data_IF_844310091342
#
_entry.id   IF_844310091342
#
_cell.length_a   1.000
_cell.length_b   1.000
_cell.length_c   1.000
_cell.angle_alpha   90.00
_cell.angle_beta   90.00
_cell.angle_gamma   90.00
#
_symmetry.space_group_name_H-M   'P 1'
#
loop_
_entity.id
_entity.type
_entity.pdbx_description
1 polymer ?
#
# COMPACT_ATOMS: atom_id res chain seq x y z
N UNK A 1 -22.68 3.00 6.12
CA UNK A 1 -22.23 2.53 7.67
C UNK A 1 -22.31 3.43 8.51
N UNK A 2 -23.41 4.38 8.89
CA UNK A 2 -23.30 5.18 9.73
C UNK A 2 -24.10 4.67 11.01
N UNK A 3 -22.86 4.92 11.52
CA UNK A 3 -22.85 4.69 13.51
C UNK A 3 -21.87 3.86 13.96
N UNK A 4 -21.32 2.79 13.24
CA UNK A 4 -20.75 2.13 13.78
C UNK A 4 -19.11 2.53 13.68
N UNK A 5 -17.72 2.55 14.63
CA UNK A 5 -17.21 3.35 14.40
C UNK A 5 -15.70 1.92 14.78
N UNK A 6 -14.17 2.01 13.98
CA UNK A 6 -13.69 0.74 14.13
C UNK A 6 -12.04 1.39 15.01
N UNK A 7 -11.77 0.17 15.85
CA UNK A 7 -10.63 0.31 16.51
C UNK A 7 -9.59 0.33 15.82
N UNK A 8 -9.68 -1.03 15.03
CA UNK A 8 -8.47 -0.96 14.22
C UNK A 8 -9.46 -1.21 12.25
N UNK A 9 -8.28 -1.10 11.92
CA UNK A 9 -8.47 -1.35 10.36
C UNK A 9 -7.44 -2.33 9.32
N UNK A 10 -7.40 -3.16 8.63
CA UNK A 10 -6.24 -3.51 7.88
C UNK A 10 -6.74 -3.53 6.29
N UNK A 11 -5.09 -2.86 5.29
CA UNK A 11 -5.58 -2.48 4.18
C UNK A 11 -4.31 -3.55 3.69
N UNK A 12 -4.68 -4.64 3.62
CA UNK A 12 -3.49 -5.94 2.78
C UNK A 12 -3.55 -6.28 1.44
N UNK A 13 -2.62 -5.16 0.45
CA UNK A 13 -2.60 -5.06 -1.09
C UNK A 13 -4.59 -4.56 -1.64
N UNK A 14 -4.21 -3.70 -0.63
CA UNK A 14 -6.05 -3.02 -1.36
C UNK A 14 -5.24 -1.64 -2.07
N UNK A 15 -4.45 -0.80 -1.28
CA UNK A 15 -4.36 0.27 -2.08
C UNK A 15 -3.67 0.43 -3.50
N UNK A 16 -2.79 -0.68 -3.98
CA UNK A 16 -2.20 -0.53 -4.89
C UNK A 16 -3.61 -1.64 -6.58
N UNK A 17 -4.24 -2.22 -5.74
CA UNK A 17 -5.58 -1.96 -6.75
C UNK A 17 -6.82 -1.16 -6.80
N UNK A 18 -6.31 -0.12 -6.08
CA UNK A 18 -7.16 1.34 -6.56
C UNK A 18 -6.68 1.79 -7.84
N UNK A 19 -7.11 2.47 -8.77
CA UNK A 19 -6.47 2.72 -9.76
C UNK A 19 -5.92 4.14 -9.97
N UNK A 20 -6.41 4.83 -9.26
CA UNK A 20 -5.83 6.17 -9.20
C UNK A 20 -5.87 6.84 -7.86
N UNK A 21 -4.70 7.50 -8.29
CA UNK A 21 -3.82 8.12 -6.00
C UNK A 21 -5.71 9.21 -5.90
N UNK A 22 -5.89 9.91 -6.67
CA UNK A 22 -7.49 10.16 -6.03
C UNK A 22 -8.35 9.16 -5.04
N UNK A 23 -8.50 7.97 -5.71
CA UNK A 23 -9.63 7.32 -4.81
C UNK A 23 -8.77 6.47 -4.16
N UNK A 24 -7.54 6.55 -4.51
CA UNK A 24 -6.47 5.86 -2.73
C UNK A 24 -6.98 6.70 -1.68
N UNK A 25 -6.53 8.17 -1.81
CA UNK A 25 -7.00 9.40 -0.71
C UNK A 25 -8.32 9.27 -0.46
N UNK A 26 -9.77 9.42 -1.65
CA UNK A 26 -10.70 9.41 -1.00
C UNK A 26 -11.27 8.01 -0.48
N UNK A 27 -10.48 6.45 -0.55
CA UNK A 27 -10.70 5.50 -0.04
C UNK A 27 -10.29 5.36 1.53
N UNK A 28 -9.01 6.31 1.71
CA UNK A 28 -9.01 6.57 3.28
C UNK A 28 -8.99 7.30 3.97
N UNK A 29 -9.79 8.75 3.01
CA UNK A 29 -10.73 9.19 3.76
C UNK A 29 -12.03 8.84 4.57
N UNK A 30 -12.68 7.74 3.52
CA UNK A 30 -13.45 6.86 3.94
C UNK A 30 -13.64 6.44 5.56
N UNK A 31 -12.00 5.39 5.29
CA UNK A 31 -11.56 4.95 6.41
C UNK A 31 -11.61 5.56 7.38
N UNK A 32 -10.96 6.86 7.63
CA UNK A 32 -10.57 7.71 8.71
C UNK A 32 -12.17 8.06 8.93
N UNK A 33 -13.10 8.51 8.38
CA UNK A 33 -14.33 8.99 9.22
C UNK A 33 -15.02 7.56 9.90
N UNK A 34 -14.73 6.23 9.90
CA UNK A 34 -15.00 5.19 10.30
C UNK A 34 -14.40 4.77 11.82
N UNK A 35 -13.03 5.12 11.74
CA UNK A 35 -11.65 5.20 12.91
C UNK A 35 -12.77 5.84 13.98
N UNK A 36 -12.01 5.04 15.00
CA UNK A 36 -12.48 5.73 16.57
C UNK A 36 -11.19 6.70 16.66
N UNK A 37 -11.41 7.80 17.44
CA UNK A 37 -10.25 8.64 17.87
C UNK A 37 -8.97 7.92 18.28
N UNK A 38 -8.74 6.81 19.06
CA UNK A 38 -7.66 6.52 18.89
C UNK A 38 -7.50 4.78 18.19
N UNK A 39 -8.21 4.87 17.18
CA UNK A 39 -8.63 3.72 16.27
C UNK A 39 -7.24 3.76 14.90
N UNK A 40 -6.87 2.84 15.10
CA UNK A 40 -5.42 2.68 13.96
C UNK A 40 -5.68 1.94 12.67
N UNK A 41 -5.42 2.22 11.79
CA UNK A 41 -4.99 1.73 10.29
C UNK A 41 -3.86 1.67 9.61
N UNK A 42 -4.11 0.05 9.42
CA UNK A 42 -2.54 -0.61 9.49
C UNK A 42 -2.92 -0.90 7.49
N UNK A 43 -1.35 -0.53 7.08
CA UNK A 43 -1.41 -0.82 6.00
C UNK A 43 -0.36 -1.85 5.30
N UNK A 44 -0.33 -2.80 4.45
CA UNK A 44 0.94 -3.86 3.59
C UNK A 44 0.66 -3.67 2.57
N UNK A 45 1.53 -3.18 1.29
CA UNK A 45 0.96 -2.86 0.19
C UNK A 45 2.63 -3.49 -0.50
N UNK A 46 2.52 -3.36 -1.75
CA UNK A 46 4.06 -3.74 -2.80
C UNK A 46 5.04 -2.35 -2.56
N UNK A 47 5.83 -2.40 -2.16
CA UNK A 47 6.69 -1.50 -2.44
C UNK A 47 7.99 -1.58 -3.39
N UNK A 48 8.70 -0.12 -3.84
CA UNK A 48 9.39 -0.13 -4.68
C UNK A 48 10.72 -0.25 -4.03
N UNK A 49 11.76 -1.31 -4.85
CA UNK A 49 11.87 -1.63 -5.81
C UNK A 49 11.48 -3.50 -5.43
N UNK A 50 10.93 -4.15 -5.84
CA UNK A 50 10.12 -5.57 -5.84
C UNK A 50 9.99 -6.39 -7.20
N UNK A 51 10.35 -7.57 -7.20
CA UNK A 51 10.53 -8.67 -8.39
C UNK A 51 9.56 -8.36 -9.13
N UNK A 52 8.03 -8.33 -9.11
CA UNK A 52 7.13 -7.99 -9.83
C UNK A 52 7.48 -6.35 -10.94
N UNK A 53 7.69 -5.76 -10.13
CA UNK A 53 7.98 -4.23 -10.50
C UNK A 53 9.00 -4.67 -11.89
N UNK A 54 10.40 -5.07 -11.27
CA UNK A 54 10.94 -4.99 -12.46
C UNK A 54 10.64 -6.25 -14.13
N UNK A 55 9.66 -7.07 -13.60
CA UNK A 55 8.93 -8.25 -14.56
C UNK A 55 7.98 -7.49 -15.08
N UNK A 56 7.46 -6.38 -14.44
CA UNK A 56 6.02 -5.54 -15.41
C UNK A 56 6.94 -4.23 -16.09
N UNK A 57 7.65 -4.05 -15.64
CA UNK A 57 8.97 -2.64 -16.53
C UNK A 57 8.83 -3.58 -17.53
N UNK A 58 9.77 -4.37 -17.67
CA UNK A 58 10.52 -5.53 -18.60
C UNK A 58 9.22 -6.10 -19.66
N UNK A 59 8.03 -6.29 -19.12
CA UNK A 59 7.09 -6.88 -20.01
C UNK A 59 6.19 -5.84 -20.59
N UNK A 60 6.18 -4.19 -20.32
CA UNK A 60 4.78 -3.52 -20.70
C UNK A 60 6.07 -2.54 -21.61
N UNK A 61 7.03 -2.30 -21.55
CA UNK A 61 8.32 -1.95 -22.29
C UNK A 61 8.57 -0.12 -21.63
N UNK A 62 8.19 -0.29 -20.63
CA UNK A 62 7.54 1.15 -20.07
C UNK A 62 8.84 1.34 -19.14
N UNK A 63 9.46 2.71 -19.29
CA UNK A 63 10.23 3.47 -18.01
C UNK A 63 10.20 4.48 -17.42
N UNK A 64 10.07 4.23 -16.07
CA UNK A 64 9.52 5.26 -15.11
C UNK A 64 8.26 5.77 -14.54
N UNK A 65 7.34 4.00 -14.70
CA UNK A 65 6.52 3.83 -14.14
C UNK A 65 6.17 3.33 -12.69
N UNK A 66 5.22 3.54 -11.71
CA UNK A 66 5.43 2.55 -10.50
C UNK A 66 3.61 2.22 -10.48
N UNK A 67 3.06 2.72 -11.66
CA UNK A 67 1.73 2.02 -11.74
C UNK A 67 1.32 1.10 -12.89
N UNK A 68 0.59 -0.42 -13.06
CA UNK A 68 0.51 -1.09 -14.03
C UNK A 68 -0.72 -1.62 -14.02
N UNK A 69 -1.06 -1.56 -14.72
CA UNK A 69 -2.50 -2.77 -15.54
C UNK A 69 -2.31 -3.66 -15.66
N UNK A 70 -2.71 -5.11 -14.93
CA UNK A 70 -2.22 -6.06 -15.21
C UNK A 70 -3.70 -6.77 -16.27
N UNK A 71 -3.22 -8.00 -16.81
CA UNK A 71 -4.13 -8.78 -18.08
C UNK A 71 -5.69 -8.65 -17.49
N UNK A 72 -5.52 -9.00 -16.27
CA UNK A 72 -7.06 -9.34 -15.80
C UNK A 72 -7.93 -7.75 -15.23
N UNK A 73 -7.51 -7.02 -15.63
CA UNK A 73 -7.82 -5.85 -15.53
C UNK A 73 -7.46 -5.15 -13.70
N UNK A 74 -7.22 -5.61 -13.15
CA UNK A 74 -6.66 -5.29 -12.05
C UNK A 74 -5.20 -4.55 -11.88
N UNK A 75 -5.27 -3.23 -11.09
CA UNK A 75 -3.73 -2.87 -10.97
C UNK A 75 -2.95 -2.97 -10.20
N UNK A 76 -1.84 -2.75 -10.18
CA UNK A 76 -0.76 -2.97 -9.14
C UNK A 76 -0.01 -1.19 -9.28
N UNK A 77 -0.10 -1.06 -7.95
CA UNK A 77 0.78 0.21 -7.63
C UNK A 77 2.36 -0.23 -6.97
N UNK A 78 3.41 0.05 -6.75
CA UNK A 78 4.85 0.05 -6.19
C UNK A 78 4.56 1.48 -5.33
N UNK A 79 4.47 1.28 -4.02
CA UNK A 79 4.76 2.52 -3.21
C UNK A 79 6.21 2.94 -2.72
N UNK A 80 6.45 3.55 -2.55
CA UNK A 80 7.89 4.39 -1.63
C UNK A 80 6.99 4.93 -0.13
N UNK A 81 7.66 5.10 1.06
CA UNK A 81 7.34 5.17 2.64
C UNK A 81 7.10 7.01 2.12
N UNK A 82 7.38 7.77 1.22
CA UNK A 82 7.19 9.35 0.74
C UNK A 82 5.70 9.29 0.21
N UNK A 83 5.34 8.59 -0.48
CA UNK A 83 3.79 8.19 -1.26
C UNK A 83 3.50 7.75 -0.28
N UNK A 84 3.24 6.63 0.60
CA UNK A 84 2.18 6.51 1.57
C UNK A 84 1.96 7.67 2.69
N UNK A 85 2.89 8.27 2.63
CA UNK A 85 2.82 9.49 4.15
C UNK A 85 1.98 10.62 3.20
N UNK A 86 2.23 10.88 2.10
CA UNK A 86 1.57 11.78 1.34
C UNK A 86 -0.34 11.39 1.20
N UNK A 87 -0.24 10.68 0.80
CA UNK A 87 -1.61 9.50 1.27
C UNK A 87 -2.50 9.79 1.87
N UNK A 88 -1.65 9.24 3.29
CA UNK A 88 -2.27 9.27 4.62
C UNK A 88 -2.36 10.71 5.16
N UNK A 89 -1.47 11.58 4.82
CA UNK A 89 -1.56 13.47 4.87
C UNK A 89 -2.87 13.74 4.36
N UNK A 90 -2.94 13.69 3.37
CA UNK A 90 -3.56 14.07 2.38
C UNK A 90 -5.37 13.57 3.02
N UNK A 91 -5.40 12.30 3.37
CA UNK A 91 -6.31 11.87 3.89
C UNK A 91 -6.85 12.42 5.28
N UNK A 92 -6.15 13.03 6.09
CA UNK A 92 -6.37 13.40 7.69
C UNK A 92 -5.83 12.65 8.62
N UNK A 93 -5.15 12.09 7.98
CA UNK A 93 -4.33 10.67 8.97
C UNK A 93 -2.49 10.90 9.26
N UNK A 94 -1.99 10.52 10.04
CA UNK A 94 -0.48 10.79 10.69
C UNK A 94 -0.08 9.43 10.84
N UNK A 95 1.21 9.19 10.84
CA UNK A 95 1.63 8.23 11.62
C UNK A 95 2.26 7.94 12.63
N UNK A 96 1.92 6.75 13.40
CA UNK A 96 2.52 6.18 14.64
C UNK A 96 3.47 6.49 15.00
N UNK A 97 3.76 7.55 16.58
CA UNK A 97 5.14 7.19 16.65
C UNK A 97 5.63 6.21 17.06
N UNK A 98 4.88 5.28 17.70
CA UNK A 98 5.53 3.87 18.36
C UNK A 98 5.79 2.84 16.89
N UNK A 99 5.09 3.22 15.96
CA UNK A 99 4.97 2.10 14.60
C UNK A 99 5.48 2.41 13.02
N UNK A 100 6.64 3.25 12.96
CA UNK A 100 6.85 4.02 12.35
C UNK A 100 6.77 3.09 10.41
N UNK A 101 6.26 4.05 9.41
CA UNK A 101 6.24 3.26 8.14
C UNK A 101 7.30 2.51 8.01
N UNK A 102 7.92 1.12 7.50
CA UNK A 102 8.89 0.50 7.61
C UNK A 102 8.93 -0.80 6.01
N UNK A 103 9.69 -0.94 5.51
CA UNK A 103 10.11 -1.55 4.27
C UNK A 103 10.15 -3.23 5.19
N UNK A 104 9.28 -4.56 4.64
CA UNK A 104 9.50 -5.80 4.70
C UNK A 104 9.62 -5.97 3.53
N UNK A 105 11.34 -6.63 3.57
CA UNK A 105 11.89 -7.51 2.55
C UNK A 105 12.16 -9.11 3.00
N UNK A 106 11.98 -9.64 1.64
CA UNK A 106 11.95 -11.61 1.89
C UNK A 106 12.09 -12.08 0.68
N UNK A 107 12.67 -13.02 0.91
CA UNK A 107 13.41 -13.38 -0.40
C UNK A 107 12.66 -15.24 -0.40
N UNK A 108 11.38 -15.20 -1.55
CA UNK A 108 11.16 -16.67 -1.94
C UNK A 108 11.81 -17.12 -2.85
N UNK A 109 12.35 -18.17 -2.56
CA UNK A 109 12.53 -19.15 -3.60
C UNK A 109 11.55 -20.62 -3.32
N UNK A 110 11.01 -20.28 -5.43
CA UNK A 110 10.40 -21.44 -5.53
C UNK A 110 11.31 -22.91 -5.90
N UNK A 111 11.30 -23.98 -5.11
CA UNK A 111 11.84 -25.27 -5.08
C UNK A 111 12.01 -26.66 -6.71
N UNK A 112 10.57 -25.78 -7.03
CA UNK A 112 10.49 -26.62 -8.41
C UNK A 112 11.68 -26.11 -9.64
N UNK A 113 11.98 -25.00 -9.44
CA UNK A 113 12.33 -24.31 -10.53
C UNK A 113 13.45 -23.78 -10.17
N UNK A 114 14.24 -23.37 -9.00
CA UNK A 114 14.73 -22.83 -8.11
C UNK A 114 14.69 -21.14 -8.74
N UNK A 115 13.20 -20.62 -8.86
CA UNK A 115 13.54 -19.27 -9.38
C UNK A 115 13.43 -18.43 -8.10
N UNK A 116 14.56 -17.31 -7.94
CA UNK A 116 14.23 -16.48 -6.37
C UNK A 116 13.70 -14.97 -6.84
N UNK A 117 12.54 -14.72 -5.76
CA UNK A 117 11.96 -13.38 -6.04
C UNK A 117 12.33 -12.72 -4.68
N UNK A 118 12.81 -11.45 -4.74
CA UNK A 118 12.69 -10.72 -3.79
C UNK A 118 11.71 -9.76 -3.65
N UNK A 119 10.77 -10.06 -2.81
CA UNK A 119 9.84 -9.21 -2.63
C UNK A 119 9.94 -8.46 -1.35
N UNK A 120 9.33 -7.09 -2.01
CA UNK A 120 9.53 -5.67 -1.11
C UNK A 120 8.07 -5.25 -0.73
N UNK A 121 7.48 -4.92 0.52
CA UNK A 121 6.71 -4.34 0.86
C UNK A 121 6.52 -3.11 1.85
N UNK A 122 5.55 -2.26 1.85
CA UNK A 122 5.86 -1.15 2.92
C UNK A 122 4.55 -1.62 3.82
N UNK A 123 5.20 -1.41 4.84
CA UNK A 123 4.41 -1.51 6.16
C UNK A 123 4.13 0.17 6.88
N UNK A 124 2.92 0.36 6.22
CA UNK A 124 2.52 1.59 7.79
C UNK A 124 1.32 1.55 8.76
N UNK A 125 1.46 2.06 10.10
CA UNK A 125 0.52 2.10 10.99
C UNK A 125 0.20 3.77 10.63
N UNK A 126 -0.96 4.04 11.23
CA UNK A 126 -1.71 5.46 10.69
C UNK A 126 -2.76 5.96 11.92
N UNK A 127 -3.15 6.88 12.36
CA UNK A 127 -4.29 7.41 12.88
C UNK A 127 -4.73 8.33 12.69
N UNK A 128 -5.90 8.87 13.00
CA UNK A 128 -6.47 10.67 12.45
C UNK A 128 -5.83 11.39 13.01
N UNK A 129 -5.65 12.45 12.39
CA UNK A 129 -4.66 13.73 12.85
C UNK A 129 -5.65 14.44 13.94
N UNK A 130 -4.81 14.92 14.97
CA UNK A 130 -5.92 15.32 16.09
C UNK A 130 -5.85 16.91 15.80
#
# INVERSE_FOLDING_TARGET
MKGKMYDAIFLVFVLSAIPTVHKMVETLEQLCSVLKPEGVLFIRDYAFPDHNFFRFQEKNNTDNTLFFLKGDGTTQFFFDKEVLHKLADKAGMEETPEYPVTYHCNRIENRKNGKRMDKVFVNGTFRRKR
#
